data_IF_687469801916
#
_entry.id   IF_687469801916
#
_cell.length_a   1.000
_cell.length_b   1.000
_cell.length_c   1.000
_cell.angle_alpha   90.00
_cell.angle_beta   90.00
_cell.angle_gamma   90.00
#
_symmetry.space_group_name_H-M   'P 1'
#
loop_
_entity.id
_entity.type
_entity.pdbx_description
1 polymer ?
#
# COMPACT_ATOMS: atom_id res chain seq x y z
N UNK A 1 -16.41 -9.67 -13.78
CA UNK A 1 -15.12 -10.03 -12.82
C UNK A 1 -14.73 -8.54 -12.70
N UNK A 2 -14.42 -7.71 -11.44
CA UNK A 2 -13.73 -6.73 -11.74
C UNK A 2 -11.92 -7.37 -11.19
N UNK A 3 -11.51 -6.66 -12.50
CA UNK A 3 -9.94 -7.00 -12.24
C UNK A 3 -9.54 -5.79 -10.67
N UNK A 4 -8.88 -6.79 -9.50
CA UNK A 4 -8.40 -6.58 -8.35
C UNK A 4 -6.99 -6.75 -8.95
N UNK A 5 -6.11 -5.75 -8.79
CA UNK A 5 -4.67 -5.75 -9.41
C UNK A 5 -4.00 -6.14 -7.77
N UNK A 6 -3.69 -6.99 -7.60
CA UNK A 6 -2.91 -7.75 -6.27
C UNK A 6 -1.27 -7.07 -6.20
N UNK A 7 -0.62 -6.46 -5.73
CA UNK A 7 0.65 -6.02 -5.40
C UNK A 7 1.17 -6.23 -4.12
N UNK A 8 2.40 -6.40 -4.10
CA UNK A 8 3.09 -6.25 -2.59
C UNK A 8 4.13 -4.90 -2.97
N UNK A 9 3.94 -3.93 -1.66
CA UNK A 9 4.29 -2.68 -1.66
C UNK A 9 5.55 -2.98 -0.60
N UNK A 10 6.78 -2.30 -0.93
CA UNK A 10 7.84 -2.01 -0.16
C UNK A 10 7.88 -0.65 0.99
N UNK A 11 7.40 -0.99 2.03
CA UNK A 11 7.47 -0.27 3.20
C UNK A 11 8.71 0.06 3.64
N UNK A 12 9.63 1.21 4.05
CA UNK A 12 10.76 1.79 4.48
C UNK A 12 10.64 2.75 5.71
N UNK A 13 10.66 2.27 6.65
CA UNK A 13 11.07 3.55 7.45
C UNK A 13 12.04 4.28 7.61
N UNK A 14 12.12 5.69 7.18
CA UNK A 14 12.89 6.54 6.99
C UNK A 14 13.90 6.96 8.33
N UNK A 15 13.04 6.33 9.45
CA UNK A 15 13.43 6.65 10.99
C UNK A 15 14.30 5.37 11.32
N UNK A 16 14.19 4.34 11.36
CA UNK A 16 15.15 3.30 11.90
C UNK A 16 15.31 2.55 10.74
N UNK A 17 15.41 2.39 9.25
CA UNK A 17 15.61 1.99 8.13
C UNK A 17 14.59 0.23 8.14
N UNK A 18 13.82 0.21 9.16
CA UNK A 18 12.80 -0.79 8.58
C UNK A 18 12.29 -1.19 7.55
N UNK A 19 12.22 -2.33 7.01
CA UNK A 19 11.73 -2.52 5.66
C UNK A 19 10.64 -3.99 5.93
N UNK A 20 9.69 -3.86 5.31
CA UNK A 20 9.01 -4.66 5.04
C UNK A 20 7.67 -4.88 3.61
N UNK A 21 7.18 -5.61 3.46
CA UNK A 21 6.24 -6.29 2.17
C UNK A 21 4.83 -6.05 2.42
N UNK A 22 4.29 -4.66 2.21
CA UNK A 22 2.63 -4.84 2.18
C UNK A 22 1.92 -5.58 1.40
N UNK A 23 0.93 -6.39 1.66
CA UNK A 23 0.21 -7.17 0.50
C UNK A 23 -0.98 -6.20 -0.18
N UNK A 24 -1.07 -5.90 -0.84
CA UNK A 24 -2.34 -5.13 -1.56
C UNK A 24 -3.11 -5.47 -2.42
N UNK A 25 -4.56 -5.15 -2.56
CA UNK A 25 -5.32 -4.90 -3.33
C UNK A 25 -6.33 -4.00 -3.54
N UNK A 26 -5.87 -3.66 -4.81
CA UNK A 26 -6.40 -2.74 -4.90
C UNK A 26 -7.85 -2.51 -6.83
N UNK A 27 -8.69 -2.40 -6.26
CA UNK A 27 -9.99 -2.54 -7.44
C UNK A 27 -9.94 -1.03 -8.74
N UNK A 28 -9.22 -1.48 -9.84
CA UNK A 28 -8.99 -0.62 -10.44
C UNK A 28 -10.71 -0.59 -11.35
N UNK A 29 -11.73 -0.27 -10.87
CA UNK A 29 -12.98 -0.32 -11.76
C UNK A 29 -13.15 1.41 -11.44
N UNK A 30 -12.68 1.35 -12.97
CA UNK A 30 -12.78 2.70 -13.75
C UNK A 30 -14.14 3.65 -13.52
N UNK A 31 -14.90 2.42 -13.70
CA UNK A 31 -16.73 3.02 -13.66
C UNK A 31 -16.87 3.33 -12.32
N UNK A 32 -16.27 3.20 -11.00
CA UNK A 32 -16.71 3.07 -9.48
C UNK A 32 -15.72 4.79 -9.42
N UNK A 33 -16.33 5.77 -9.18
CA UNK A 33 -15.46 7.25 -8.97
C UNK A 33 -14.53 6.63 -7.22
N UNK A 34 -14.07 5.56 -6.92
CA UNK A 34 -13.66 5.54 -5.66
C UNK A 34 -12.50 4.07 -6.04
N UNK A 35 -11.16 4.36 -6.10
CA UNK A 35 -10.24 3.34 -5.98
C UNK A 35 -10.57 2.70 -4.25
N UNK A 36 -10.40 1.70 -4.23
CA UNK A 36 -11.00 1.11 -3.10
C UNK A 36 -9.33 0.22 -3.26
N UNK A 37 -8.74 0.76 -1.87
CA UNK A 37 -7.17 0.24 -1.80
C UNK A 37 -7.34 -0.44 -0.44
N UNK A 38 -6.80 -2.21 -0.30
CA UNK A 38 -6.85 -2.64 0.90
C UNK A 38 -5.72 -3.47 1.04
N UNK A 39 -5.00 -3.11 2.26
CA UNK A 39 -3.99 -4.32 2.52
C UNK A 39 -4.35 -5.30 3.06
N UNK A 40 -3.77 -6.27 2.73
CA UNK A 40 -4.37 -7.32 2.89
C UNK A 40 -3.51 -8.10 3.87
N UNK A 41 -2.10 -7.97 3.92
CA UNK A 41 -0.86 -8.24 4.71
C UNK A 41 -0.31 -7.82 4.88
N UNK A 42 -0.04 -7.17 6.36
CA UNK A 42 0.90 -6.27 7.20
C UNK A 42 2.38 -6.50 7.42
N UNK A 43 3.46 -5.90 6.80
CA UNK A 43 4.63 -6.35 7.37
C UNK A 43 4.34 -6.07 8.73
N UNK A 44 5.33 -6.96 10.25
CA UNK A 44 5.39 -6.85 11.25
C UNK A 44 6.53 -5.92 11.21
N UNK A 45 6.19 -5.37 12.70
CA UNK A 45 6.73 -3.79 12.90
C UNK A 45 6.41 -2.69 12.35
N UNK A 46 4.97 -2.69 11.31
CA UNK A 46 4.08 -1.54 10.83
C UNK A 46 2.40 -2.13 11.43
N UNK A 47 2.28 -0.97 11.10
CA UNK A 47 0.44 -1.16 11.78
C UNK A 47 -0.19 0.08 10.65
N UNK A 48 -1.71 0.03 10.83
CA UNK A 48 -2.23 1.24 10.40
C UNK A 48 -2.86 2.09 11.52
N UNK A 49 -2.30 3.56 11.52
CA UNK A 49 -3.13 4.21 12.53
C UNK A 49 -4.10 4.73 11.85
N UNK A 50 -4.15 5.24 10.37
CA UNK A 50 -5.78 5.63 10.10
C UNK A 50 -5.66 5.25 8.46
N UNK A 51 -6.69 3.98 8.92
CA UNK A 51 -7.23 3.61 7.37
C UNK A 51 -7.98 4.66 7.12
N UNK A 52 -7.99 4.92 5.80
CA UNK A 52 -7.90 5.40 4.62
C UNK A 52 -7.95 4.52 3.09
N UNK A 53 -8.85 4.71 1.97
CA UNK A 53 -9.25 4.32 0.80
C UNK A 53 -8.35 4.94 -0.04
N UNK A 54 -7.92 6.19 0.04
CA UNK A 54 -7.03 6.67 -0.25
C UNK A 54 -5.26 6.73 0.14
N UNK A 55 -4.41 5.53 -0.74
CA UNK A 55 -3.25 5.16 -0.54
C UNK A 55 -2.67 6.33 0.18
N UNK A 56 -2.68 7.62 -0.19
CA UNK A 56 -2.21 8.86 0.25
C UNK A 56 -2.45 9.70 1.70
N UNK A 57 -3.91 9.14 1.90
CA UNK A 57 -4.53 9.46 3.21
C UNK A 57 -3.97 8.51 4.61
N UNK A 58 -3.85 7.35 3.73
CA UNK A 58 -3.74 5.82 4.65
C UNK A 58 -2.59 6.36 5.66
N UNK A 59 -2.45 6.07 6.84
CA UNK A 59 -1.27 6.32 7.42
C UNK A 59 -1.15 5.29 8.30
N UNK A 60 0.47 4.75 8.38
CA UNK A 60 0.84 3.67 8.89
C UNK A 60 2.08 4.29 10.19
N UNK A 61 2.00 3.07 11.03
CA UNK A 61 2.52 3.74 12.07
C UNK A 61 4.06 2.53 12.15
N UNK A 62 5.19 2.88 12.33
CA UNK A 62 6.71 1.98 12.22
C UNK A 62 6.49 1.33 13.71
N UNK A 63 6.98 0.30 14.45
CA UNK A 63 6.92 0.68 15.99
C UNK A 63 8.04 1.08 16.39
N UNK A 64 9.03 2.11 15.93
CA UNK A 64 9.59 2.96 16.46
C UNK A 64 9.13 4.36 16.79
N UNK A 65 7.55 4.13 16.23
CA UNK A 65 7.18 5.74 16.57
C UNK A 65 6.70 6.10 15.47
N UNK A 66 7.07 6.30 14.11
CA UNK A 66 7.35 6.90 12.90
C UNK A 66 6.06 6.54 12.48
N UNK A 67 5.46 7.90 11.65
CA UNK A 67 4.21 8.15 11.22
C UNK A 67 4.52 8.61 9.83
N UNK A 68 3.35 7.85 8.94
CA UNK A 68 4.05 8.25 7.60
C UNK A 68 2.76 7.53 6.61
N UNK A 69 2.65 8.21 5.41
CA UNK A 69 1.11 8.22 4.19
C UNK A 69 1.91 6.81 3.53
N UNK A 70 0.96 5.67 3.67
CA UNK A 70 1.22 4.55 2.43
C UNK A 70 1.85 4.60 0.90
N UNK A 71 2.11 6.06 0.53
CA UNK A 71 2.70 6.71 -0.48
C UNK A 71 4.28 6.63 -0.43
N UNK A 72 4.72 5.48 -0.46
CA UNK A 72 6.03 5.34 -0.85
C UNK A 72 6.17 4.19 -2.03
N UNK A 73 7.09 4.60 -3.00
CA UNK A 73 7.20 4.03 -4.51
C UNK A 73 6.54 2.82 -4.62
N UNK A 74 5.98 2.69 -5.35
CA UNK A 74 5.20 1.84 -6.07
C UNK A 74 5.98 0.79 -7.09
N UNK A 75 7.16 0.17 -6.31
CA UNK A 75 7.64 -0.88 -7.10
C UNK A 75 7.09 -2.02 -7.83
N UNK A 76 6.24 -2.19 -8.65
CA UNK A 76 5.65 -2.75 -9.52
C UNK A 76 6.04 -3.97 -9.89
N UNK A 77 6.22 -5.35 -9.44
CA UNK A 77 6.88 -5.89 -9.63
C UNK A 77 7.14 -6.45 -11.13
N UNK A 78 8.03 -6.92 -11.62
CA UNK A 78 8.99 -6.44 -12.85
C UNK A 78 7.93 -7.64 -13.55
N UNK A 79 6.90 -6.96 -14.23
CA UNK A 79 5.71 -8.55 -14.74
C UNK A 79 4.30 -7.88 -15.16
N UNK A 80 3.94 -6.71 -14.06
CA UNK A 80 2.39 -5.94 -14.66
C UNK A 80 3.04 -5.02 -15.91
N UNK A 81 2.73 -5.42 -16.61
CA UNK A 81 2.58 -4.42 -17.92
C UNK A 81 1.60 -3.36 -18.05
N UNK A 82 1.53 -2.14 -17.84
CA UNK A 82 0.31 -1.29 -17.98
C UNK A 82 -0.12 -1.25 -19.68
N UNK A 83 -1.25 -2.09 -19.42
CA UNK A 83 -2.53 -1.90 -21.05
C UNK A 83 -2.51 -0.36 -21.17
N UNK A 84 -2.03 0.11 -22.25
CA UNK A 84 -2.35 1.65 -22.52
C UNK A 84 -3.81 1.72 -22.41
#
# INVERSE_FOLDING_TARGET
>A
MAARDRYSRKLECAKCAHTGFAEVSETDDRRAAGRDFKIDDMPRGFSTERPSLDPRKHMMRCRCGSVFPFEQDTAYAPGGEPRR
#
